data_IF_073859721578
#
_entry.id   IF_073859721578
#
_cell.length_a   1.000
_cell.length_b   1.000
_cell.length_c   1.000
_cell.angle_alpha   90.00
_cell.angle_beta   90.00
_cell.angle_gamma   90.00
#
_symmetry.space_group_name_H-M   'P 1'
#
loop_
_entity.id
_entity.type
_entity.pdbx_description
1 polymer ?
#
# COMPACT_ATOMS: atom_id res chain seq x y z
N UNK A 1 12.00 9.16 -18.90
CA UNK A 1 12.50 8.53 -17.45
C UNK A 1 11.31 7.49 -17.50
N UNK A 2 11.24 5.97 -17.33
CA UNK A 2 10.15 5.11 -17.26
C UNK A 2 9.41 4.74 -15.61
N UNK A 3 9.09 5.73 -15.18
CA UNK A 3 8.89 5.07 -13.75
C UNK A 3 7.67 3.99 -14.02
N UNK A 4 8.53 2.84 -14.27
CA UNK A 4 7.66 1.47 -14.61
C UNK A 4 6.30 1.66 -13.62
N UNK A 5 4.95 1.08 -13.85
CA UNK A 5 3.98 0.89 -13.19
C UNK A 5 4.32 -1.01 -14.21
N UNK A 6 4.80 -1.66 -13.13
CA UNK A 6 5.16 -3.42 -13.33
C UNK A 6 4.08 -3.88 -13.77
N UNK A 7 3.97 -4.17 -15.30
CA UNK A 7 2.79 -4.86 -15.66
C UNK A 7 2.06 -6.48 -14.71
N UNK A 8 1.62 -6.09 -13.65
CA UNK A 8 0.96 -6.85 -12.67
C UNK A 8 0.66 -6.05 -11.22
N UNK A 9 0.70 -4.64 -11.21
CA UNK A 9 0.44 -4.23 -9.99
C UNK A 9 -0.87 -3.67 -10.22
N UNK A 10 -2.00 -3.72 -8.63
CA UNK A 10 -2.91 -3.67 -8.62
C UNK A 10 -2.95 -1.70 -8.52
N UNK A 11 -4.18 -0.89 -9.01
CA UNK A 11 -3.91 0.16 -8.50
C UNK A 11 -5.41 0.76 -7.61
N UNK A 12 -5.15 1.49 -6.67
CA UNK A 12 -6.27 2.13 -5.59
C UNK A 12 -6.03 3.37 -5.53
N UNK A 13 -6.95 4.23 -5.92
CA UNK A 13 -6.95 5.57 -5.96
C UNK A 13 -7.60 5.82 -4.66
N UNK A 14 -7.23 6.58 -3.61
CA UNK A 14 -7.95 7.39 -2.24
C UNK A 14 -7.89 8.47 -2.62
N UNK A 15 -7.70 9.14 -3.42
CA UNK A 15 -7.25 10.56 -3.82
C UNK A 15 -8.16 11.48 -3.03
N UNK A 16 -7.89 12.62 -2.00
CA UNK A 16 -8.91 13.08 -1.69
C UNK A 16 -9.72 12.81 -0.51
N UNK A 17 -9.33 11.65 0.28
CA UNK A 17 -9.75 10.69 1.07
C UNK A 17 -8.87 11.28 2.71
N UNK A 18 -9.18 11.48 3.35
CA UNK A 18 -8.55 11.75 4.71
C UNK A 18 -8.43 10.71 5.89
N UNK A 19 -7.24 10.26 6.56
CA UNK A 19 -7.58 10.11 7.97
C UNK A 19 -8.83 9.44 8.37
N UNK A 20 -9.31 8.15 8.47
CA UNK A 20 -8.00 7.03 8.61
C UNK A 20 -8.42 6.24 7.21
N UNK A 21 -9.76 6.99 5.94
CA UNK A 21 -10.07 5.96 5.19
C UNK A 21 -8.89 5.46 4.20
N UNK A 22 -7.82 5.91 3.53
CA UNK A 22 -7.25 4.88 2.84
C UNK A 22 -6.23 4.36 3.20
N UNK A 23 -6.05 3.81 4.35
CA UNK A 23 -5.28 2.31 5.21
C UNK A 23 -6.33 1.42 5.66
N UNK A 24 -8.10 1.87 5.42
CA UNK A 24 -8.91 1.02 5.69
C UNK A 24 -9.30 0.52 3.95
N UNK A 25 -8.99 1.18 2.79
CA UNK A 25 -9.23 0.88 1.74
C UNK A 25 -8.26 0.21 0.96
N UNK A 26 -6.82 0.29 1.64
CA UNK A 26 -5.53 -0.87 1.16
C UNK A 26 -5.54 -2.25 2.01
N UNK A 27 -6.51 -1.65 3.30
CA UNK A 27 -6.59 -3.29 3.67
C UNK A 27 -7.20 -4.57 2.77
N UNK A 28 -8.65 -3.88 2.52
CA UNK A 28 -9.58 -4.25 1.98
C UNK A 28 -9.54 -4.56 0.71
N UNK A 29 -8.61 -4.26 -0.10
CA UNK A 29 -7.82 -4.20 -1.27
C UNK A 29 -6.85 -5.44 -1.07
N UNK A 30 -6.46 -5.74 -0.16
CA UNK A 30 -5.02 -6.16 0.15
C UNK A 30 -5.53 -7.75 0.27
N UNK A 31 -6.52 -7.84 1.46
CA UNK A 31 -7.28 -8.86 1.40
C UNK A 31 -8.15 -9.60 0.33
N UNK A 32 -8.28 -8.96 -0.61
CA UNK A 32 -9.08 -9.58 -1.50
C UNK A 32 -7.81 -9.70 -2.89
N UNK A 33 -6.23 -9.84 -2.58
CA UNK A 33 -5.21 -9.65 -3.06
C UNK A 33 -4.62 -11.38 -3.06
N UNK A 34 -4.19 -11.96 -4.12
CA UNK A 34 -3.43 -12.64 -3.87
C UNK A 34 -1.99 -12.68 -3.05
N UNK A 35 -1.10 -13.77 -2.43
CA UNK A 35 0.04 -13.42 -2.28
C UNK A 35 0.83 -13.38 -3.04
N UNK A 36 2.11 -12.60 -3.06
CA UNK A 36 3.05 -12.03 -3.82
C UNK A 36 2.19 -10.90 -4.96
N UNK A 37 1.09 -10.31 -4.96
CA UNK A 37 0.74 -9.05 -5.62
C UNK A 37 1.10 -7.95 -5.21
N UNK A 38 1.22 -6.61 -6.08
CA UNK A 38 1.31 -5.57 -5.63
C UNK A 38 0.63 -4.09 -6.11
N UNK A 39 0.21 -3.82 -4.72
CA UNK A 39 -0.66 -3.01 -4.52
C UNK A 39 -0.53 -1.17 -4.47
N UNK A 40 -0.65 -0.70 -6.12
CA UNK A 40 -0.15 0.82 -5.72
C UNK A 40 -1.39 1.48 -5.37
N UNK A 41 -1.50 2.43 -3.99
CA UNK A 41 -2.64 3.00 -3.70
C UNK A 41 -1.83 4.59 -3.69
N UNK A 42 -2.89 5.03 -4.33
CA UNK A 42 -2.58 6.64 -4.77
C UNK A 42 -3.74 7.17 -3.53
N UNK A 43 -2.62 8.29 -2.77
CA UNK A 43 -3.54 9.11 -1.43
C UNK A 43 -2.80 10.46 -1.37
N UNK A 44 -3.42 11.42 -0.89
CA UNK A 44 -3.13 12.52 -1.24
C UNK A 44 -2.08 13.46 0.39
N UNK A 45 -2.97 12.50 1.35
CA UNK A 45 -2.96 12.50 2.36
C UNK A 45 -1.11 12.13 2.90
N UNK A 46 -0.58 13.17 3.77
CA UNK A 46 0.40 12.65 4.27
C UNK A 46 0.99 11.83 5.49
N UNK A 47 -0.26 11.74 6.44
CA UNK A 47 -0.69 10.87 7.56
C UNK A 47 -0.20 9.12 6.76
N UNK A 48 -0.99 9.26 5.34
CA UNK A 48 -0.73 7.52 5.09
C UNK A 48 0.48 7.47 4.76
N UNK A 49 1.78 8.35 5.03
CA UNK A 49 3.11 7.88 4.63
C UNK A 49 3.79 7.00 5.87
N UNK A 50 3.44 8.01 7.03
CA UNK A 50 3.12 6.53 8.51
C UNK A 50 2.41 5.89 8.61
N UNK A 51 1.45 5.78 8.39
CA UNK A 51 0.40 4.71 8.65
C UNK A 51 0.81 3.84 8.04
N UNK A 52 0.94 3.52 6.27
CA UNK A 52 0.84 2.24 5.81
C UNK A 52 2.38 1.44 5.94
N UNK A 53 3.03 1.99 6.43
CA UNK A 53 4.06 0.92 6.65
C UNK A 53 3.92 0.82 7.89
N UNK A 54 3.66 0.82 8.91
CA UNK A 54 3.18 0.48 10.13
C UNK A 54 2.40 -0.44 10.01
N UNK A 55 1.41 -0.34 9.70
CA UNK A 55 0.01 -1.34 9.18
C UNK A 55 0.32 -2.66 8.25
N UNK A 56 1.80 -2.26 7.46
CA UNK A 56 2.74 -3.52 6.46
C UNK A 56 3.14 -4.29 7.23
N UNK A 57 4.08 -3.52 8.64
CA UNK A 57 4.72 -4.50 9.63
C UNK A 57 3.98 -5.06 10.32
N UNK A 58 2.70 -4.63 10.77
CA UNK A 58 1.76 -5.49 11.47
C UNK A 58 1.11 -6.07 10.88
N UNK A 59 0.63 -6.26 9.82
CA UNK A 59 -0.29 -7.22 8.47
C UNK A 59 0.53 -8.02 8.04
N UNK A 60 2.55 -8.23 8.41
CA UNK A 60 2.62 -9.19 7.36
C UNK A 60 2.95 -8.95 6.07
N UNK A 61 2.38 -7.18 5.22
CA UNK A 61 2.84 -7.09 4.17
C UNK A 61 4.57 -6.50 3.60
N UNK A 62 4.60 -6.38 2.70
CA UNK A 62 5.90 -5.86 2.48
C UNK A 62 5.67 -4.59 1.81
N UNK A 63 6.61 -3.38 2.45
CA UNK A 63 6.42 -1.86 1.93
C UNK A 63 7.23 -1.78 0.79
N UNK A 64 6.86 -1.25 -0.37
CA UNK A 64 8.02 -1.29 -1.36
C UNK A 64 8.65 -0.22 -1.46
N UNK A 65 8.19 1.13 -0.88
CA UNK A 65 7.91 2.31 -1.24
C UNK A 65 6.53 3.51 -0.75
N UNK A 66 6.78 4.73 -1.43
CA UNK A 66 6.62 6.31 -1.82
C UNK A 66 6.83 6.95 -2.86
N UNK A 67 6.08 7.37 -3.75
CA UNK A 67 6.26 8.21 -4.66
C UNK A 67 5.52 9.04 -4.81
N UNK A 68 5.77 10.22 -4.30
CA UNK A 68 5.24 11.34 -4.71
C UNK A 68 4.73 12.05 -6.28
N UNK A 69 3.87 12.02 -6.63
CA UNK A 69 3.83 12.49 -8.36
C UNK A 69 2.85 13.35 -7.70
N UNK A 70 2.97 14.80 -8.06
CA UNK A 70 2.35 15.64 -8.41
C UNK A 70 1.37 16.31 -7.16
N UNK A 71 0.51 16.24 -6.86
CA UNK A 71 -0.35 16.18 -5.61
C UNK A 71 -0.67 15.33 -4.91
N UNK A 72 -0.15 14.43 -5.56
CA UNK A 72 -0.57 12.86 -4.35
C UNK A 72 0.71 11.73 -3.86
N UNK A 73 0.89 11.36 -3.48
CA UNK A 73 1.55 9.88 -3.16
C UNK A 73 0.75 8.91 -3.45
N UNK A 74 2.09 8.01 -4.00
CA UNK A 74 1.42 6.85 -4.32
C UNK A 74 2.39 6.10 -3.75
N UNK A 75 1.61 4.70 -2.90
CA UNK A 75 2.45 4.11 -1.93
C UNK A 75 2.67 2.68 -2.48
N UNK A 76 3.36 2.14 -2.74
CA UNK A 76 3.64 0.23 -3.38
C UNK A 76 3.39 -0.37 -2.23
N UNK A 77 2.80 -1.53 -1.92
CA UNK A 77 2.58 -2.28 -0.63
C UNK A 77 2.56 -3.60 -1.26
N UNK A 78 3.50 -4.39 -1.54
CA UNK A 78 3.29 -6.09 -1.87
C UNK A 78 2.91 -6.99 -0.92
N UNK A 79 1.52 -7.47 -0.95
CA UNK A 79 0.92 -8.60 -0.41
C UNK A 79 1.91 -9.40 0.32
N UNK A 80 2.46 -10.18 1.45
CA UNK A 80 2.68 -10.96 1.96
C UNK A 80 2.22 -12.20 1.98
N UNK A 81 3.22 -13.40 1.75
CA UNK A 81 2.20 -14.76 1.85
C UNK A 81 2.66 -14.94 3.47
N UNK A 82 1.32 -14.96 3.81
CA UNK A 82 0.63 -15.14 5.62
C UNK A 82 1.65 -15.12 6.45
N UNK A 83 2.66 -14.34 7.05
CA UNK A 83 3.26 -14.20 8.09
C UNK A 83 2.63 -14.61 9.25
N UNK A 84 2.59 -16.25 9.39
CA UNK A 84 2.30 -16.82 10.49
C UNK A 84 3.62 -17.30 11.04
N UNK A 85 4.33 -16.36 11.23
CA UNK A 85 5.80 -16.28 12.28
C UNK A 85 6.52 -15.11 12.92
N UNK A 86 5.79 -14.36 13.81
CA UNK A 86 6.90 -13.57 14.19
C UNK A 86 6.13 -13.31 15.82
N UNK A 87 6.47 -13.93 16.60
CA UNK A 87 6.37 -14.14 17.99
C UNK A 87 6.61 -15.69 18.94
N UNK A 88 8.13 -15.28 18.93
CA UNK A 88 8.97 -16.29 19.96
C UNK A 88 8.89 -15.02 21.02
#
# INVERSE_FOLDING_TARGET
MNTGVGQGEVELDCEGLLCPLPVLRARKRLLAMAPGQVLALRASDAMAAVDLPHFCAGAGHEFLGAESVGAVTVYRIRRGADQQNAGE
#
